data_IF_553305786305
#
_entry.id   IF_553305786305
#
_cell.length_a   1.000
_cell.length_b   1.000
_cell.length_c   1.000
_cell.angle_alpha   90.00
_cell.angle_beta   90.00
_cell.angle_gamma   90.00
#
_symmetry.space_group_name_H-M   'P 1'
#
loop_
_entity.id
_entity.type
_entity.pdbx_description
1 polymer ?
#
# COMPACT_ATOMS: atom_id res chain seq x y z
N UNK A 1 44.12 9.34 42.79
CA UNK A 1 43.11 10.25 41.87
C UNK A 1 43.10 9.84 40.48
N UNK A 2 43.18 8.54 39.78
CA UNK A 2 43.39 8.81 38.47
C UNK A 2 41.58 7.83 38.02
N UNK A 3 41.14 7.10 39.24
CA UNK A 3 40.18 5.82 39.45
C UNK A 3 38.91 6.96 38.88
N UNK A 4 38.64 7.62 39.49
CA UNK A 4 37.43 8.47 39.50
C UNK A 4 36.83 8.83 38.14
N UNK A 5 38.12 8.85 37.10
CA UNK A 5 37.87 9.50 35.67
C UNK A 5 37.30 8.61 34.61
N UNK A 6 38.00 6.87 34.61
CA UNK A 6 37.70 6.15 34.12
C UNK A 6 36.47 5.57 34.49
N UNK A 7 36.05 5.65 35.87
CA UNK A 7 34.46 5.08 35.94
C UNK A 7 33.22 6.07 35.37
N UNK A 8 34.01 7.67 35.47
CA UNK A 8 32.31 8.44 34.29
C UNK A 8 32.89 8.26 33.13
N UNK A 9 33.84 7.88 32.64
CA UNK A 9 33.56 7.87 31.10
C UNK A 9 33.56 6.67 30.56
N UNK A 10 33.30 5.49 31.34
CA UNK A 10 32.58 4.19 31.03
C UNK A 10 31.07 4.53 30.80
N UNK A 11 30.56 4.95 32.02
CA UNK A 11 29.21 5.22 32.10
C UNK A 11 28.27 6.22 30.54
N UNK A 12 29.40 7.26 30.79
CA UNK A 12 28.67 8.01 29.23
C UNK A 12 28.77 7.22 27.99
N UNK A 13 29.90 6.38 27.86
CA UNK A 13 30.04 5.67 26.50
C UNK A 13 28.48 4.86 26.62
N UNK A 14 28.15 3.93 27.74
CA UNK A 14 27.49 3.13 27.45
C UNK A 14 25.92 4.23 27.09
N UNK A 15 25.71 4.72 28.01
CA UNK A 15 24.14 5.65 27.63
C UNK A 15 24.40 5.71 26.14
N UNK A 16 25.92 6.73 25.47
CA UNK A 16 25.47 7.30 24.26
C UNK A 16 25.60 4.95 23.48
N UNK A 17 25.61 4.48 23.55
CA UNK A 17 25.66 3.41 22.96
C UNK A 17 23.99 3.15 22.44
N UNK A 18 23.25 2.65 23.99
CA UNK A 18 21.94 2.85 24.39
C UNK A 18 21.25 3.66 23.49
N UNK A 19 21.91 5.29 23.51
CA UNK A 19 20.76 6.08 22.91
C UNK A 19 21.04 6.10 21.19
N UNK A 20 21.85 5.77 20.60
CA UNK A 20 22.52 5.53 18.84
C UNK A 20 21.63 4.25 18.86
N UNK A 21 21.17 2.68 19.37
CA UNK A 21 20.56 1.59 19.39
C UNK A 21 19.19 2.26 19.18
N UNK A 22 18.90 2.96 20.38
CA UNK A 22 17.27 3.31 20.36
C UNK A 22 17.03 4.34 19.01
N UNK A 23 18.20 5.25 18.50
CA UNK A 23 17.62 6.03 17.32
C UNK A 23 18.11 5.17 16.41
N UNK A 24 18.75 4.01 15.78
CA UNK A 24 18.73 3.28 14.58
C UNK A 24 17.36 2.27 14.68
N UNK A 25 17.22 1.98 16.00
CA UNK A 25 15.89 1.31 15.97
C UNK A 25 14.19 2.06 15.28
N UNK A 26 13.94 3.11 15.86
CA UNK A 26 13.03 4.28 15.73
C UNK A 26 13.12 4.61 13.95
N UNK A 27 14.73 5.22 13.60
CA UNK A 27 14.79 5.40 11.90
C UNK A 27 14.24 3.99 11.71
N UNK A 28 14.51 2.81 11.81
CA UNK A 28 14.52 1.53 11.08
C UNK A 28 13.10 1.38 11.24
N UNK A 29 12.23 2.07 12.18
CA UNK A 29 10.72 1.77 11.83
C UNK A 29 10.27 2.71 11.46
N UNK A 30 10.83 4.44 10.89
CA UNK A 30 9.95 5.45 10.76
C UNK A 30 10.41 4.82 9.02
N UNK A 31 10.90 3.86 8.19
CA UNK A 31 11.28 3.88 7.04
C UNK A 31 10.23 3.06 6.26
N UNK A 32 9.78 1.36 7.27
CA UNK A 32 9.10 1.34 6.82
C UNK A 32 7.62 1.85 5.88
N UNK A 33 7.36 3.01 6.26
CA UNK A 33 6.70 3.93 5.58
C UNK A 33 6.64 3.87 3.96
N UNK A 34 8.05 3.74 3.21
CA UNK A 34 8.41 3.85 1.95
C UNK A 34 8.20 2.57 1.41
N UNK A 35 7.30 1.21 1.63
CA UNK A 35 7.24 0.36 1.09
C UNK A 35 6.26 0.24 0.08
N UNK A 36 5.64 0.84 -0.26
CA UNK A 36 4.27 1.31 -0.65
C UNK A 36 4.35 2.53 -1.64
N UNK A 37 4.26 2.33 -3.24
CA UNK A 37 4.26 3.57 -4.54
C UNK A 37 2.94 3.97 -4.88
N UNK A 38 2.75 4.80 -4.70
CA UNK A 38 1.26 5.78 -5.59
C UNK A 38 1.91 5.26 -6.75
N UNK A 39 0.42 5.05 -7.50
CA UNK A 39 0.65 4.75 -9.22
C UNK A 39 -0.30 5.80 -9.18
N UNK A 40 -1.57 5.75 -9.08
CA UNK A 40 -2.13 7.04 -9.53
C UNK A 40 -3.28 7.32 -8.58
N UNK A 41 -4.25 8.26 -8.30
CA UNK A 41 -5.49 8.81 -7.77
C UNK A 41 -6.23 9.28 -8.49
N UNK A 42 -7.72 8.73 -8.23
CA UNK A 42 -8.88 9.20 -9.07
C UNK A 42 -9.71 9.59 -7.76
N UNK A 43 -10.18 10.99 -8.11
CA UNK A 43 -10.87 11.55 -7.37
C UNK A 43 -12.35 11.18 -7.35
N UNK A 44 -13.14 11.35 -6.58
CA UNK A 44 -14.92 10.97 -7.00
C UNK A 44 -15.77 12.04 -7.54
N UNK A 45 -16.54 12.51 -8.35
CA UNK A 45 -17.07 13.02 -9.39
C UNK A 45 -17.36 13.98 -8.54
N UNK A 46 -17.41 14.33 -6.52
CA UNK A 46 -18.41 15.48 -6.19
C UNK A 46 -16.40 16.29 -5.11
N UNK A 47 -15.65 15.13 -5.39
CA UNK A 47 -14.25 15.73 -5.13
C UNK A 47 -14.39 15.48 -3.37
N UNK A 48 -14.87 14.92 -3.31
CA UNK A 48 -14.81 14.09 -1.42
C UNK A 48 -14.36 13.10 -0.67
N UNK A 49 -14.07 12.77 -1.88
CA UNK A 49 -13.43 11.05 -1.68
C UNK A 49 -12.17 10.98 -2.83
N UNK A 50 -11.14 10.01 -2.80
CA UNK A 50 -10.23 9.87 -3.54
C UNK A 50 -9.88 8.76 -3.20
N UNK A 51 -10.05 7.56 -4.83
CA UNK A 51 -9.00 6.28 -5.12
C UNK A 51 -7.79 6.28 -5.24
N UNK A 52 -6.79 5.85 -4.51
CA UNK A 52 -5.24 5.50 -4.83
C UNK A 52 -5.02 4.28 -4.93
N UNK A 53 -4.65 4.43 -6.24
CA UNK A 53 -3.52 2.90 -6.16
C UNK A 53 -2.58 2.75 -5.91
N UNK A 54 -2.02 1.82 -4.73
CA UNK A 54 -0.55 1.50 -4.40
C UNK A 54 -0.17 0.22 -4.85
N UNK A 55 1.15 0.65 -5.17
CA UNK A 55 2.13 -1.09 -5.78
C UNK A 55 2.43 -1.64 -4.50
N UNK A 56 2.54 -2.57 -3.89
CA UNK A 56 3.57 -2.70 -2.64
C UNK A 56 5.15 -3.36 -3.30
N UNK A 57 5.98 -2.80 -2.48
CA UNK A 57 7.14 -3.37 -3.07
C UNK A 57 7.82 -4.78 -1.93
N UNK A 58 7.02 -5.18 -0.73
CA UNK A 58 7.43 -5.75 -0.24
C UNK A 58 6.90 -7.54 0.19
N UNK A 59 7.57 -8.08 0.20
CA UNK A 59 7.52 -9.41 0.85
C UNK A 59 6.72 -9.44 2.34
N UNK A 60 5.36 -10.16 2.71
CA UNK A 60 4.97 -10.43 3.67
C UNK A 60 3.71 -10.71 3.89
N UNK A 61 2.85 -10.47 5.43
CA UNK A 61 1.48 -10.20 5.26
C UNK A 61 0.40 -9.57 5.03
N UNK A 62 0.93 -8.70 4.10
CA UNK A 62 0.05 -7.63 3.41
C UNK A 62 -1.00 -8.02 2.70
N UNK A 63 -2.09 -6.95 2.75
CA UNK A 63 -3.21 -7.34 1.63
C UNK A 63 -2.98 -8.08 0.31
N UNK A 64 -1.81 -7.86 -0.21
CA UNK A 64 -1.08 -8.35 -1.68
C UNK A 64 0.43 -8.02 -1.92
N UNK A 65 1.39 -8.70 -1.09
CA UNK A 65 2.47 -8.70 -1.34
C UNK A 65 3.13 -8.55 -2.38
N UNK A 66 4.22 -7.69 -3.24
CA UNK A 66 4.26 -7.03 -5.01
C UNK A 66 3.11 -7.16 -5.50
N UNK A 67 2.20 -6.80 -4.72
CA UNK A 67 0.51 -6.98 -5.54
C UNK A 67 0.30 -5.28 -5.88
N UNK A 68 -0.85 -4.92 -5.99
CA UNK A 68 -1.62 -3.99 -6.35
C UNK A 68 -2.63 -3.49 -5.21
N UNK A 69 -3.15 -2.65 -4.90
CA UNK A 69 -3.72 -2.14 -4.06
C UNK A 69 -4.89 -0.86 -3.87
N UNK A 70 -6.05 -1.09 -3.75
CA UNK A 70 -6.84 0.23 -4.26
C UNK A 70 -7.54 0.55 -3.01
N UNK A 71 -7.17 2.11 -2.18
CA UNK A 71 -7.25 2.34 -1.42
C UNK A 71 -8.25 3.45 -1.35
N UNK A 72 -9.47 3.67 -0.35
CA UNK A 72 -10.32 4.53 -0.39
C UNK A 72 -10.50 5.83 0.41
N UNK A 73 -10.09 7.30 0.60
CA UNK A 73 -9.93 7.89 1.70
C UNK A 73 -10.49 9.35 1.44
N UNK A 74 -10.67 10.00 2.26
CA UNK A 74 -11.21 11.80 1.91
C UNK A 74 -10.38 12.43 1.52
N UNK A 75 -8.65 12.20 1.28
CA UNK A 75 -7.64 12.48 1.70
C UNK A 75 -6.43 11.67 1.04
N UNK A 76 -5.79 12.12 -0.05
CA UNK A 76 -4.80 10.73 -0.58
C UNK A 76 -3.60 11.13 0.86
N UNK A 77 -3.27 9.81 0.95
CA UNK A 77 -2.51 9.37 1.99
C UNK A 77 -1.14 8.92 1.20
N UNK A 78 -0.03 8.35 2.18
CA UNK A 78 1.36 7.97 1.44
C UNK A 78 1.53 6.82 2.18
N UNK A 79 0.54 6.46 3.02
CA UNK A 79 0.39 4.46 3.62
C UNK A 79 -0.92 4.48 3.64
N UNK A 80 -0.98 2.79 2.22
CA UNK A 80 -2.91 2.44 2.12
C UNK A 80 -3.29 2.33 3.50
N UNK A 81 -2.71 2.01 4.49
CA UNK A 81 -3.49 1.80 5.78
C UNK A 81 -4.35 2.96 6.60
N UNK A 82 -3.74 4.02 6.41
CA UNK A 82 -4.64 5.17 6.73
C UNK A 82 -5.97 5.25 5.72
N UNK A 83 -6.28 4.81 5.02
CA UNK A 83 -7.42 4.56 4.03
C UNK A 83 -8.45 2.73 4.14
N UNK A 84 -9.18 2.90 3.54
CA UNK A 84 -9.64 1.67 3.81
C UNK A 84 -9.66 0.98 1.77
N UNK A 85 -8.74 -0.09 2.64
CA UNK A 85 -8.47 -1.12 1.23
C UNK A 85 -9.79 -1.88 0.69
N UNK A 86 -10.03 -1.55 -0.53
CA UNK A 86 -11.40 -2.26 -0.52
C UNK A 86 -10.93 -3.35 -1.58
N UNK A 87 -9.55 -3.63 -2.60
CA UNK A 87 -9.16 -4.06 -3.21
C UNK A 87 -8.14 -4.57 -3.10
N UNK A 88 -7.59 -5.45 -3.11
CA UNK A 88 -5.86 -6.57 -3.15
C UNK A 88 -5.55 -7.57 -4.35
N UNK A 89 -5.13 -7.38 -5.41
CA UNK A 89 -4.58 -8.43 -5.96
C UNK A 89 -3.76 -8.32 -6.72
N UNK A 90 -3.10 -9.24 -7.57
CA UNK A 90 -1.98 -9.54 -8.52
C UNK A 90 -2.74 -9.18 -9.98
N UNK A 91 -2.94 -8.44 -10.49
CA UNK A 91 -3.52 -7.95 -11.49
C UNK A 91 -1.83 -7.26 -12.28
N UNK A 92 -2.30 -8.09 -14.02
CA UNK A 92 -1.43 -7.71 -15.10
C UNK A 92 -1.27 -6.40 -15.13
N UNK A 93 -2.73 -5.87 -15.63
CA UNK A 93 -3.62 -4.54 -15.54
C UNK A 93 -4.50 -4.47 -14.84
N UNK A 94 -4.71 -3.70 -13.57
CA UNK A 94 -5.43 -2.97 -13.44
C UNK A 94 -6.28 -1.47 -14.02
N UNK A 95 -7.92 -1.71 -13.86
CA UNK A 95 -8.19 -0.56 -14.62
C UNK A 95 -9.32 -0.40 -13.31
N UNK A 96 -9.93 1.13 -13.33
CA UNK A 96 -11.04 1.34 -12.50
C UNK A 96 -11.41 2.45 -12.71
N UNK A 97 -13.13 2.78 -12.11
CA UNK A 97 -13.62 4.28 -12.47
C UNK A 97 -14.64 3.98 -11.99
N UNK A 98 -15.38 5.56 -11.53
CA UNK A 98 -16.69 5.95 -10.94
C UNK A 98 -17.47 5.69 -12.08
N UNK A 99 -18.80 4.92 -11.56
CA UNK A 99 -19.29 4.98 -12.60
C UNK A 99 -20.93 5.60 -11.28
N UNK A 100 -21.41 7.21 -11.92
CA UNK A 100 -21.90 7.68 -10.81
C UNK A 100 -21.98 8.32 -9.55
N UNK A 101 -22.09 8.69 -8.53
CA UNK A 101 -21.81 8.48 -6.68
C UNK A 101 -21.71 7.41 -5.82
N UNK A 102 -22.15 6.35 -6.42
CA UNK A 102 -22.31 5.09 -5.40
C UNK A 102 -21.68 4.19 -6.01
N UNK A 103 -20.86 4.09 -7.17
CA UNK A 103 -20.08 2.71 -7.39
C UNK A 103 -18.65 2.68 -8.53
N UNK A 104 -18.33 2.23 -7.62
CA UNK A 104 -16.76 2.08 -8.57
C UNK A 104 -16.81 0.46 -9.26
N UNK A 105 -16.31 0.17 -10.64
CA UNK A 105 -15.95 -0.43 -11.21
C UNK A 105 -14.53 -0.97 -11.28
N UNK A 106 -14.33 -1.89 -10.73
CA UNK A 106 -12.82 -2.63 -10.98
C UNK A 106 -12.65 -3.84 -11.77
N UNK A 107 -12.16 -3.65 -12.69
CA UNK A 107 -11.17 -4.51 -13.81
C UNK A 107 -10.10 -5.03 -13.46
N UNK A 108 -9.97 -6.53 -13.35
CA UNK A 108 -8.41 -6.88 -13.06
C UNK A 108 -8.18 -7.84 -13.99
N UNK A 109 -7.13 -8.14 -14.64
CA UNK A 109 -6.65 -8.82 -15.98
C UNK A 109 -5.28 -9.31 -15.50
N UNK A 110 -5.42 -10.28 -15.97
CA UNK A 110 -4.43 -11.11 -15.67
C UNK A 110 -4.07 -12.98 -15.54
N UNK A 111 -3.17 -13.40 -15.63
CA UNK A 111 -4.14 -14.85 -15.23
C UNK A 111 -4.17 -15.90 -14.03
N UNK A 112 -3.70 -14.72 -12.75
CA UNK A 112 -4.39 -15.10 -11.53
C UNK A 112 -5.03 -13.28 -11.43
N UNK A 113 -6.19 -13.73 -11.19
CA UNK A 113 -7.33 -12.85 -11.49
C UNK A 113 -8.63 -12.89 -10.18
N UNK A 114 -8.14 -13.32 -8.80
CA UNK A 114 -8.81 -13.81 -8.32
C UNK A 114 -8.18 -12.45 -6.75
N UNK A 115 -8.77 -11.49 -6.18
CA UNK A 115 -8.26 -10.96 -5.51
C UNK A 115 -8.21 -11.44 -3.99
N UNK A 116 -7.12 -10.80 -3.45
CA UNK A 116 -6.89 -11.11 -2.22
C UNK A 116 -7.94 -10.54 -1.15
N UNK A 117 -8.06 -9.24 -1.91
CA UNK A 117 -8.83 -8.73 -0.76
C UNK A 117 -9.76 -8.02 -1.38
N UNK A 118 -11.24 -7.93 -1.30
CA UNK A 118 -12.29 -8.11 -2.61
C UNK A 118 -13.34 -7.64 -1.66
N UNK A 119 -13.64 -5.90 -1.03
CA UNK A 119 -14.90 -5.55 -0.20
C UNK A 119 -15.60 -5.11 -1.48
N UNK A 120 -17.15 -6.03 -1.12
CA UNK A 120 -18.38 -5.61 -2.00
C UNK A 120 -19.04 -4.18 -1.89
N UNK A 121 -18.59 -3.38 -0.42
CA UNK A 121 -19.39 -1.96 -0.02
C UNK A 121 -18.59 -1.46 0.53
N UNK A 122 -18.29 -0.19 0.65
CA UNK A 122 -17.82 0.74 1.38
C UNK A 122 -17.89 2.13 1.44
N UNK A 123 -18.01 2.91 2.68
CA UNK A 123 -18.83 3.45 2.69
C UNK A 123 -20.07 4.47 2.22
N UNK A 124 -20.89 3.25 1.42
CA UNK A 124 -22.56 3.65 0.92
C UNK A 124 -22.09 3.46 -0.23
N UNK A 125 -20.40 3.49 -1.05
CA UNK A 125 -20.24 3.08 -2.27
C UNK A 125 -20.25 1.58 -2.53
N UNK A 126 -20.53 0.79 -3.59
CA UNK A 126 -21.12 -0.19 -4.07
C UNK A 126 -19.52 -0.83 -4.97
N UNK A 127 -19.10 -2.24 -4.78
CA UNK A 127 -17.49 -1.58 -5.84
C UNK A 127 -18.03 -3.62 -6.39
N UNK A 128 -17.95 -3.15 -7.71
CA UNK A 128 -18.58 -4.26 -9.08
C UNK A 128 -17.00 -4.26 -9.29
N UNK A 129 -16.83 -5.78 -8.99
CA UNK A 129 -15.86 -6.63 -9.21
C UNK A 129 -15.84 -7.02 -11.10
N UNK A 130 -14.74 -7.30 -11.71
CA UNK A 130 -14.55 -7.98 -13.25
C UNK A 130 -13.17 -8.86 -13.23
N UNK A 131 -13.02 -9.61 -13.19
CA UNK A 131 -12.29 -10.63 -14.09
C UNK A 131 -11.80 -10.61 -15.10
N UNK A 132 -10.77 -10.60 -15.92
CA UNK A 132 -10.76 -10.69 -16.80
C UNK A 132 -9.61 -11.45 -17.85
N UNK A 133 -9.25 -12.30 -18.83
CA UNK A 133 -8.12 -13.26 -19.39
C UNK A 133 -7.55 -11.91 -20.08
N UNK A 134 -6.16 -11.86 -20.48
CA UNK A 134 -5.34 -10.96 -21.11
C UNK A 134 -5.10 -12.03 -22.44
N UNK A 135 -6.41 -11.94 -23.23
CA UNK A 135 -6.02 -13.29 -24.27
C UNK A 135 -5.36 -12.35 -25.24
N UNK A 136 -3.95 -12.73 -25.14
CA UNK A 136 -2.77 -12.70 -26.32
C UNK A 136 -3.20 -12.85 -27.49
N UNK A 137 -3.37 -11.83 -28.16
CA UNK A 137 -4.20 -11.42 -30.02
C UNK A 137 -3.04 -12.32 -30.76
N UNK A 138 -2.16 -12.63 -30.95
CA UNK A 138 -1.22 -14.07 -30.94
C UNK A 138 -1.43 -14.91 -31.88
N UNK A 139 -2.15 -14.63 -33.40
CA UNK A 139 -2.18 -15.57 -34.61
C UNK A 139 -3.22 -16.32 -34.71
N UNK A 140 -4.24 -15.41 -35.56
CA UNK A 140 -5.38 -15.90 -36.56
C UNK A 140 -4.19 -16.00 -37.45
N UNK A 141 -4.30 -17.60 -37.51
CA UNK A 141 -3.95 -18.02 -39.01
C UNK A 141 -4.43 -17.52 -40.12
N UNK A 142 -4.24 -16.81 -40.94
CA UNK A 142 -4.98 -16.10 -42.30
C UNK A 142 -4.92 -17.48 -43.38
#
# INVERSE_FOLDING_TARGET
MAVSWFMRFSTVLCWLVILCLGMAWWFRYSLVELDNTVVQELASPDGSLVIQEFRSNRDGFDHAPYGQMLVLSRKPTRNPEDGYVFFAGYCQKLSYAWEGMTRVNVQCLGDDTEPRTLSTQMYGIEVQYRAGVVRNAKHQPG
#
